data_IF_751004198818
#
_entry.id   IF_751004198818
#
_cell.length_a   1.000
_cell.length_b   1.000
_cell.length_c   1.000
_cell.angle_alpha   90.00
_cell.angle_beta   90.00
_cell.angle_gamma   90.00
#
_symmetry.space_group_name_H-M   'P 1'
#
loop_
_entity.id
_entity.type
_entity.pdbx_description
1 polymer ?
#
# COMPACT_ATOMS: atom_id res chain seq x y z
N UNK A 1 14.90 2.32 10.89
CA UNK A 1 14.29 1.86 9.54
C UNK A 1 14.10 3.00 9.42
N UNK A 2 15.07 3.25 7.90
CA UNK A 2 14.34 4.43 7.24
C UNK A 2 13.16 4.46 6.73
N UNK A 3 12.34 5.75 6.64
CA UNK A 3 10.99 5.66 6.13
C UNK A 3 10.88 5.27 5.10
N UNK A 4 10.33 4.03 4.44
CA UNK A 4 10.03 3.77 2.66
C UNK A 4 9.94 5.45 2.24
N UNK A 5 10.37 5.19 1.51
CA UNK A 5 9.95 6.85 0.28
C UNK A 5 8.52 6.58 -0.11
N UNK A 6 8.25 7.65 -0.54
CA UNK A 6 7.11 8.35 -0.55
C UNK A 6 6.59 7.80 -1.61
N UNK A 7 7.37 7.66 -2.71
CA UNK A 7 7.02 7.06 -3.83
C UNK A 7 6.85 5.24 -3.58
N UNK A 8 7.21 5.02 -2.83
CA UNK A 8 6.60 3.38 -2.71
C UNK A 8 4.93 3.05 -1.92
N UNK A 9 4.83 4.31 -0.94
CA UNK A 9 3.74 4.08 -0.69
C UNK A 9 2.57 4.46 -1.72
N UNK A 10 3.10 5.39 -2.24
CA UNK A 10 2.39 6.19 -3.54
C UNK A 10 1.98 5.07 -4.48
N UNK A 11 2.91 4.18 -5.02
CA UNK A 11 2.71 2.77 -6.53
C UNK A 11 2.04 2.03 -5.39
N UNK A 12 1.88 1.61 -3.87
CA UNK A 12 1.07 0.41 -3.66
C UNK A 12 0.14 0.90 -3.40
N UNK A 13 -0.21 2.26 -3.09
CA UNK A 13 -1.78 2.61 -2.84
C UNK A 13 -2.24 2.87 -4.73
N UNK A 14 -1.49 3.24 -5.66
CA UNK A 14 -2.37 3.39 -7.00
C UNK A 14 -2.38 1.91 -7.62
N UNK A 15 -1.76 1.33 -7.04
CA UNK A 15 -1.62 -0.43 -7.56
C UNK A 15 -2.69 -0.81 -6.93
N UNK A 16 -3.04 -0.49 -6.12
CA UNK A 16 -4.48 -1.40 -5.03
C UNK A 16 -5.83 -0.81 -5.42
N UNK A 17 -5.98 0.84 -6.00
CA UNK A 17 -6.67 1.38 -6.53
C UNK A 17 -7.17 0.91 -8.19
N UNK A 18 -6.03 0.44 -8.85
CA UNK A 18 -6.38 0.25 -10.08
C UNK A 18 -6.24 -1.54 -9.93
N UNK A 19 -6.76 -1.87 -8.78
CA UNK A 19 -7.22 -3.46 -8.94
C UNK A 19 -6.30 -4.35 -9.21
N UNK A 20 -4.98 -3.91 -9.51
CA UNK A 20 -3.50 -4.91 -10.05
C UNK A 20 -3.48 -5.81 -8.93
N UNK A 21 -4.36 -6.18 -7.97
CA UNK A 21 -3.72 -7.30 -7.12
C UNK A 21 -4.59 -7.07 -5.96
N UNK A 22 -4.74 -8.85 -5.09
CA UNK A 22 -4.95 -8.51 -3.48
C UNK A 22 -3.40 -8.48 -2.73
N UNK A 23 -4.21 -7.71 -1.45
CA UNK A 23 -2.98 -7.50 -0.56
C UNK A 23 -1.76 -8.63 -0.66
N UNK A 24 -1.98 -9.66 -0.53
CA UNK A 24 -1.08 -10.54 -0.88
C UNK A 24 0.27 -10.39 -1.50
N UNK A 25 -0.77 -10.17 -2.37
CA UNK A 25 -0.14 -10.00 -4.53
C UNK A 25 0.82 -8.37 -4.33
N UNK A 26 0.21 -7.72 -4.09
CA UNK A 26 0.79 -6.34 -3.92
C UNK A 26 2.19 -6.74 -2.96
N UNK A 27 2.42 -7.31 -1.74
CA UNK A 27 3.39 -7.55 -0.85
C UNK A 27 4.68 -8.44 -1.37
N UNK A 28 4.00 -9.08 -2.14
CA UNK A 28 4.96 -10.11 -3.24
C UNK A 28 5.83 -9.25 -4.04
N UNK A 29 4.75 -8.26 -4.68
CA UNK A 29 5.32 -7.32 -5.95
C UNK A 29 6.46 -6.38 -5.63
N UNK A 30 6.02 -5.88 -4.32
CA UNK A 30 6.84 -4.39 -3.59
C UNK A 30 7.81 -5.02 -2.64
N UNK A 31 7.89 -6.33 -2.34
CA UNK A 31 8.55 -6.91 -1.09
C UNK A 31 8.57 -6.29 0.07
N UNK A 32 7.56 -6.34 0.22
CA UNK A 32 6.91 -5.76 1.98
C UNK A 32 6.11 -7.02 2.59
N UNK A 33 5.75 -7.08 3.80
CA UNK A 33 5.02 -7.33 4.42
C UNK A 33 3.14 -7.38 4.09
N UNK A 34 2.16 -8.49 3.99
CA UNK A 34 0.99 -8.29 4.13
C UNK A 34 0.53 -7.33 4.76
N UNK A 35 1.05 -7.10 6.47
CA UNK A 35 0.60 -6.15 7.25
C UNK A 35 1.24 -4.99 6.85
N UNK A 36 2.14 -4.56 6.05
CA UNK A 36 3.00 -3.21 5.96
C UNK A 36 1.87 -2.41 4.43
N UNK A 37 1.22 -3.31 3.82
CA UNK A 37 0.47 -2.79 2.88
C UNK A 37 -1.11 -2.56 3.46
N UNK A 38 -1.68 -3.78 4.03
CA UNK A 38 -2.93 -3.32 5.27
C UNK A 38 -2.70 -2.27 5.89
N UNK A 39 -2.06 -2.07 6.66
CA UNK A 39 -1.72 -0.69 7.38
C UNK A 39 -1.55 0.82 6.81
N UNK A 40 -0.83 0.60 6.11
CA UNK A 40 -0.82 1.26 4.82
C UNK A 40 -2.26 1.58 4.24
N UNK A 41 -3.07 1.14 3.41
CA UNK A 41 -4.30 1.26 2.98
C UNK A 41 -5.24 2.00 4.18
N UNK A 42 -5.12 1.27 5.42
CA UNK A 42 -5.93 1.44 6.27
C UNK A 42 -5.76 3.11 6.42
N UNK A 43 -4.88 3.72 6.81
CA UNK A 43 -4.20 5.09 6.81
C UNK A 43 -4.53 5.94 5.89
N UNK A 44 -4.40 5.31 4.62
CA UNK A 44 -4.71 6.18 3.36
C UNK A 44 -6.41 6.50 3.18
N UNK A 45 -7.20 5.25 3.31
CA UNK A 45 -8.58 5.44 3.58
C UNK A 45 -9.45 6.13 4.13
N UNK A 46 -8.65 5.87 5.77
CA UNK A 46 -9.34 7.04 6.49
C UNK A 46 -9.02 8.70 6.64
N UNK A 47 -8.16 8.49 5.16
CA UNK A 47 -8.26 10.15 4.81
C UNK A 47 -9.47 10.34 3.49
N UNK A 48 -9.93 9.44 2.68
CA UNK A 48 -11.21 9.50 2.01
C UNK A 48 -12.50 9.55 2.41
N UNK A 49 -12.96 10.00 3.76
CA UNK A 49 -13.76 9.60 4.33
C UNK A 49 -14.09 11.09 4.96
N UNK A 50 -14.37 11.77 4.68
CA UNK A 50 -14.57 13.32 4.14
C UNK A 50 -15.85 14.17 3.37
#
# INVERSE_FOLDING_TARGET
MKPYSLDLRQKIVIAYENQEGSIRQLAKRFKVSPDCVRRLLKRYHTFVVY
#
